data_IF_665636043908
#
_entry.id   IF_665636043908
#
_cell.length_a   1.000
_cell.length_b   1.000
_cell.length_c   1.000
_cell.angle_alpha   90.00
_cell.angle_beta   90.00
_cell.angle_gamma   90.00
#
_symmetry.space_group_name_H-M   'P 1'
#
loop_
_entity.id
_entity.type
_entity.pdbx_description
1 polymer ?
#
# COMPACT_ATOMS: atom_id res chain seq x y z
N UNK A 1 6.48 29.20 -25.32
CA UNK A 1 7.82 29.16 -26.39
C UNK A 1 7.66 29.73 -27.85
N UNK A 2 7.91 30.90 -28.06
CA UNK A 2 7.56 31.86 -29.22
C UNK A 2 8.74 31.83 -30.16
N UNK A 3 7.95 30.28 -30.92
CA UNK A 3 8.63 30.00 -32.26
C UNK A 3 8.89 31.00 -33.70
N UNK A 4 8.23 31.47 -33.89
CA UNK A 4 8.10 32.54 -34.67
C UNK A 4 9.34 33.62 -34.20
N UNK A 5 9.76 34.26 -33.79
CA UNK A 5 10.60 35.49 -33.33
C UNK A 5 12.20 35.27 -33.77
N UNK A 6 12.29 33.98 -34.08
CA UNK A 6 13.89 33.23 -34.87
C UNK A 6 13.86 33.48 -35.94
N UNK A 7 12.57 33.74 -36.87
CA UNK A 7 12.71 33.96 -38.19
C UNK A 7 12.63 35.07 -38.43
N UNK A 8 12.56 36.61 -37.86
CA UNK A 8 12.88 37.62 -38.01
C UNK A 8 13.95 38.39 -38.51
N UNK A 9 14.22 38.87 -39.51
CA UNK A 9 15.43 39.24 -39.88
C UNK A 9 15.61 40.85 -38.70
N UNK A 10 16.87 40.85 -38.14
CA UNK A 10 17.23 41.99 -37.57
C UNK A 10 18.59 42.73 -37.25
N UNK A 11 18.90 44.20 -37.52
CA UNK A 11 20.19 43.97 -37.41
C UNK A 11 21.22 43.59 -36.87
N UNK A 12 21.13 43.91 -35.30
CA UNK A 12 21.40 43.30 -34.13
C UNK A 12 20.78 42.23 -33.25
N UNK A 13 20.78 40.86 -33.12
CA UNK A 13 20.49 39.74 -32.75
C UNK A 13 20.06 40.16 -30.72
N UNK A 14 21.95 40.44 -30.03
CA UNK A 14 22.02 40.83 -28.63
C UNK A 14 20.77 41.89 -28.19
N UNK A 15 20.66 42.94 -28.76
CA UNK A 15 20.03 44.40 -28.69
C UNK A 15 18.35 44.19 -28.93
N UNK A 16 18.05 43.28 -29.56
CA UNK A 16 16.68 42.51 -30.19
C UNK A 16 16.47 41.90 -28.99
N UNK A 17 17.44 40.78 -28.53
CA UNK A 17 16.94 39.76 -27.26
C UNK A 17 16.34 40.39 -25.90
N UNK A 18 17.34 41.50 -25.84
CA UNK A 18 17.08 42.58 -24.43
C UNK A 18 16.19 42.98 -24.68
N UNK A 19 15.80 43.84 -25.65
CA UNK A 19 14.51 44.42 -25.64
C UNK A 19 13.19 43.86 -26.12
N UNK A 20 13.37 42.58 -26.30
CA UNK A 20 12.20 41.22 -26.23
C UNK A 20 12.18 41.15 -24.54
N UNK A 21 13.53 40.71 -23.94
CA UNK A 21 12.99 39.96 -22.88
C UNK A 21 12.56 41.11 -21.87
N UNK A 22 12.56 42.92 -21.89
CA UNK A 22 12.45 44.03 -20.98
C UNK A 22 10.83 44.03 -21.58
N UNK A 23 10.35 43.67 -22.76
CA UNK A 23 9.09 43.61 -22.73
C UNK A 23 7.67 42.89 -22.22
N UNK A 24 8.64 41.33 -22.24
CA UNK A 24 8.12 40.53 -21.32
C UNK A 24 8.10 40.54 -19.92
N UNK A 25 9.42 41.01 -19.82
CA UNK A 25 9.34 40.93 -17.84
C UNK A 25 8.26 42.51 -17.91
N UNK A 26 7.97 43.64 -18.64
CA UNK A 26 7.12 44.37 -18.61
C UNK A 26 5.89 44.03 -18.29
N UNK A 27 5.52 42.58 -19.24
CA UNK A 27 4.20 42.23 -19.87
C UNK A 27 3.91 41.56 -18.22
N UNK A 28 4.98 40.89 -18.00
CA UNK A 28 4.49 39.86 -16.48
C UNK A 28 4.32 40.67 -15.37
N UNK A 29 5.22 41.76 -14.95
CA UNK A 29 4.75 42.63 -14.20
C UNK A 29 3.64 43.62 -14.21
N UNK A 30 3.00 43.72 -15.32
CA UNK A 30 1.75 43.78 -15.83
C UNK A 30 0.44 43.26 -15.36
N UNK A 31 0.87 41.81 -15.49
CA UNK A 31 -0.30 40.93 -15.43
C UNK A 31 -0.13 40.55 -13.96
N UNK A 32 1.14 40.58 -12.72
CA UNK A 32 0.77 40.32 -11.80
C UNK A 32 0.42 41.62 -10.74
N UNK A 33 0.40 42.79 -11.26
CA UNK A 33 -0.04 43.98 -10.84
C UNK A 33 -1.61 43.96 -10.72
N UNK A 34 -2.10 43.35 -11.99
CA UNK A 34 -3.52 43.24 -12.40
C UNK A 34 -4.42 43.05 -11.57
N UNK A 35 -5.25 43.73 -11.04
CA UNK A 35 -6.18 43.72 -9.82
C UNK A 35 -7.44 42.91 -10.55
N UNK A 36 -7.60 41.80 -10.15
CA UNK A 36 -8.68 41.29 -10.53
C UNK A 36 -10.37 42.39 -10.89
N UNK A 37 -11.03 42.14 -11.28
CA UNK A 37 -12.34 43.15 -11.27
C UNK A 37 -13.35 42.32 -11.19
N UNK A 38 -13.55 41.39 -11.56
CA UNK A 38 -14.53 40.11 -10.79
C UNK A 38 -14.13 39.20 -9.70
N UNK A 39 -15.66 39.24 -8.85
CA UNK A 39 -15.58 38.27 -7.74
C UNK A 39 -14.67 36.89 -8.37
N UNK A 40 -13.94 36.46 -7.70
CA UNK A 40 -13.48 35.09 -8.20
C UNK A 40 -13.38 34.13 -6.70
N UNK A 41 -14.02 34.61 -6.16
CA UNK A 41 -14.14 33.72 -4.73
C UNK A 41 -14.90 32.67 -4.77
N UNK A 42 -14.96 31.68 -4.40
CA UNK A 42 -15.95 30.06 -4.10
C UNK A 42 -17.34 30.82 -3.45
N UNK A 43 -18.20 30.71 -4.06
CA UNK A 43 -19.70 31.13 -3.12
C UNK A 43 -19.74 29.97 -1.89
N UNK A 44 -20.21 30.93 -0.39
CA UNK A 44 -20.63 29.90 0.60
C UNK A 44 -21.28 28.85 0.26
N UNK A 45 -20.98 27.77 0.78
CA UNK A 45 -21.38 26.51 0.69
C UNK A 45 -22.31 25.98 1.61
N UNK A 46 -23.51 26.06 1.41
CA UNK A 46 -24.60 25.66 2.65
C UNK A 46 -24.46 24.46 3.65
N UNK A 47 -24.57 24.51 4.75
CA UNK A 47 -24.33 23.39 5.58
C UNK A 47 -24.63 21.82 5.38
N UNK A 48 -25.75 22.24 4.51
CA UNK A 48 -26.75 20.69 4.13
C UNK A 48 -25.89 19.75 3.27
N UNK A 49 -24.87 20.34 2.31
CA UNK A 49 -24.25 20.19 1.42
C UNK A 49 -22.69 20.06 2.20
N UNK A 50 -22.68 19.91 3.07
CA UNK A 50 -21.46 19.97 4.00
C UNK A 50 -21.30 18.21 4.57
N UNK A 51 -22.77 18.18 5.39
CA UNK A 51 -22.99 16.64 5.92
C UNK A 51 -24.52 16.50 5.34
N UNK A 52 -24.43 14.85 5.19
CA UNK A 52 -25.56 14.46 4.98
C UNK A 52 -26.03 13.44 6.16
N UNK A 53 -26.72 14.25 6.64
CA UNK A 53 -27.53 13.55 7.84
C UNK A 53 -28.22 12.72 7.66
N UNK A 54 -28.68 11.98 6.61
CA UNK A 54 -29.54 11.10 6.56
C UNK A 54 -28.65 10.13 6.29
N UNK A 55 -27.82 9.90 5.65
CA UNK A 55 -26.39 8.87 5.56
C UNK A 55 -25.62 8.73 6.96
N UNK A 56 -25.50 9.61 7.54
CA UNK A 56 -25.42 9.18 9.45
C UNK A 56 -26.34 8.63 10.29
N UNK A 57 -27.34 9.35 9.66
CA UNK A 57 -28.29 8.33 10.66
C UNK A 57 -28.75 6.78 9.92
N UNK A 58 -28.68 6.58 8.86
CA UNK A 58 -28.75 5.26 8.27
C UNK A 58 -27.55 4.38 8.29
N UNK A 59 -26.55 4.85 8.56
CA UNK A 59 -25.29 4.19 9.31
C UNK A 59 -25.42 3.92 10.99
N UNK A 60 -25.85 4.87 11.43
CA UNK A 60 -25.79 4.38 12.84
C UNK A 60 -27.11 3.54 12.96
N UNK A 61 -28.16 3.53 12.72
CA UNK A 61 -29.02 2.58 12.57
C UNK A 61 -29.14 0.90 11.79
N UNK A 62 -27.91 0.96 11.49
CA UNK A 62 -26.95 -0.25 10.56
C UNK A 62 -26.09 -0.61 11.88
N UNK A 63 -25.56 0.02 12.17
CA UNK A 63 -24.69 -0.48 13.14
C UNK A 63 -25.47 -1.04 14.44
N UNK A 64 -26.75 -0.11 15.09
CA UNK A 64 -27.40 -0.40 16.14
C UNK A 64 -28.04 -1.41 15.79
N UNK A 65 -28.06 -2.22 14.84
CA UNK A 65 -29.16 -3.38 14.29
C UNK A 65 -27.39 -4.61 14.45
N UNK A 66 -26.87 -4.38 14.06
CA UNK A 66 -25.48 -5.22 13.89
C UNK A 66 -25.23 -5.50 15.54
N UNK A 67 -25.09 -4.65 16.22
CA UNK A 67 -24.63 -4.57 18.09
C UNK A 67 -26.06 -5.37 18.25
N UNK A 68 -27.02 -5.35 18.34
CA UNK A 68 -28.14 -6.16 19.20
C UNK A 68 -28.23 -7.68 18.11
N UNK A 69 -27.75 -8.21 16.93
CA UNK A 69 -27.67 -9.11 16.58
C UNK A 69 -26.63 -9.95 17.05
N UNK A 70 -25.31 -9.05 16.86
CA UNK A 70 -23.62 -9.22 17.49
C UNK A 70 -24.61 -10.06 19.49
N UNK A 71 -24.50 -8.93 19.99
CA UNK A 71 -25.60 -9.57 21.26
C UNK A 71 -26.35 -10.58 21.66
N UNK A 72 -27.05 -11.07 20.75
CA UNK A 72 -27.99 -12.46 20.42
C UNK A 72 -27.13 -13.38 20.02
N UNK A 73 -26.21 -13.27 18.87
CA UNK A 73 -25.44 -14.24 18.95
C UNK A 73 -24.51 -14.93 20.24
N UNK A 74 -23.88 -13.97 20.16
CA UNK A 74 -22.94 -14.26 21.62
C UNK A 74 -23.65 -15.16 22.75
N UNK A 75 -25.12 -14.31 23.18
CA UNK A 75 -26.02 -14.82 24.40
C UNK A 75 -26.31 -16.37 23.77
N UNK A 76 -26.80 -16.84 22.25
CA UNK A 76 -26.64 -18.30 21.96
C UNK A 76 -25.67 -19.01 21.77
N UNK A 77 -24.56 -18.12 21.87
CA UNK A 77 -23.05 -18.80 21.66
C UNK A 77 -22.74 -19.63 22.81
N UNK A 78 -22.79 -18.43 24.06
CA UNK A 78 -22.34 -18.61 25.17
C UNK A 78 -23.70 -19.61 26.17
N UNK A 79 -24.92 -19.83 25.56
CA UNK A 79 -26.35 -20.80 25.82
C UNK A 79 -25.32 -22.17 25.42
N UNK A 80 -25.18 -22.22 24.11
CA UNK A 80 -24.31 -23.20 23.73
C UNK A 80 -23.39 -24.01 24.27
N UNK A 81 -22.22 -23.32 24.38
CA UNK A 81 -20.95 -23.59 25.35
C UNK A 81 -21.30 -24.10 26.83
N UNK A 82 -22.49 -23.26 26.99
CA UNK A 82 -22.55 -24.03 28.86
C UNK A 82 -23.48 -25.05 29.28
N UNK A 83 -24.41 -25.00 27.77
CA UNK A 83 -25.00 -26.46 27.76
C UNK A 83 -24.29 -27.27 27.06
N UNK A 84 -23.10 -27.51 27.51
CA UNK A 84 -22.39 -28.90 26.39
C UNK A 84 -22.50 -30.28 26.67
N UNK A 85 -23.34 -30.71 27.05
CA UNK A 85 -24.12 -32.26 27.60
C UNK A 85 -25.08 -32.25 26.40
N UNK A 86 -24.89 -32.65 25.10
CA UNK A 86 -25.90 -33.52 24.36
C UNK A 86 -26.43 -34.65 24.63
N UNK A 87 -28.06 -34.28 24.65
CA UNK A 87 -28.60 -35.88 25.27
C UNK A 87 -29.17 -36.33 24.29
N UNK A 88 -28.22 -36.60 23.33
CA UNK A 88 -28.54 -36.97 22.23
C UNK A 88 -26.71 -38.34 21.98
N UNK A 89 -26.58 -38.62 23.29
CA UNK A 89 -25.56 -39.76 23.11
C UNK A 89 -25.93 -41.44 22.62
N UNK A 90 -26.23 -41.21 20.66
CA UNK A 90 -26.34 -42.15 20.59
C UNK A 90 -24.95 -43.29 20.39
N UNK A 91 -25.14 -44.13 21.15
CA UNK A 91 -24.06 -44.87 21.50
C UNK A 91 -23.92 -46.30 20.27
N UNK A 92 -24.42 -46.18 19.41
CA UNK A 92 -25.09 -47.15 18.09
C UNK A 92 -24.10 -46.43 16.73
N UNK A 93 -23.52 -45.09 16.99
CA UNK A 93 -22.38 -44.33 16.31
C UNK A 93 -21.05 -45.09 15.85
N UNK A 94 -20.88 -46.07 16.87
CA UNK A 94 -19.83 -46.71 16.76
C UNK A 94 -19.62 -47.66 14.91
N UNK A 95 -20.32 -47.76 14.68
CA UNK A 95 -20.53 -48.22 13.48
C UNK A 95 -21.28 -47.23 12.16
N UNK A 96 -21.06 -46.29 12.35
CA UNK A 96 -21.85 -45.51 11.44
C UNK A 96 -20.42 -44.70 10.34
N UNK A 97 -20.07 -45.84 9.98
CA UNK A 97 -19.48 -45.49 8.42
C UNK A 97 -19.97 -44.52 7.38
N UNK A 98 -19.65 -43.34 7.59
CA UNK A 98 -20.47 -42.63 6.35
C UNK A 98 -20.32 -43.20 4.45
N UNK A 99 -20.85 -43.71 4.11
CA UNK A 99 -21.19 -44.26 2.86
C UNK A 99 -20.01 -43.93 1.77
N UNK A 100 -20.16 -41.69 2.14
CA UNK A 100 -19.60 -41.39 1.20
C UNK A 100 -18.50 -40.57 1.80
N UNK A 101 -17.46 -41.55 2.99
CA UNK A 101 -16.26 -41.47 3.39
C UNK A 101 -15.34 -41.47 2.22
N UNK A 102 -15.11 -42.89 1.65
CA UNK A 102 -14.56 -42.88 0.55
C UNK A 102 -14.31 -42.11 -0.88
N UNK A 103 -15.59 -42.07 -1.04
CA UNK A 103 -15.68 -40.70 -2.27
C UNK A 103 -15.18 -39.37 -1.66
N UNK A 104 -15.27 -38.90 -0.36
CA UNK A 104 -15.02 -37.90 -0.10
C UNK A 104 -12.80 -38.25 0.04
N UNK A 105 -12.88 -39.22 0.03
CA UNK A 105 -11.15 -39.00 0.38
C UNK A 105 -10.83 -39.30 -0.96
N UNK A 106 -11.15 -39.62 -1.58
CA UNK A 106 -10.38 -39.89 -3.29
C UNK A 106 -10.28 -38.36 -3.93
N UNK A 107 -12.26 -37.52 -3.72
CA UNK A 107 -11.84 -36.14 -3.55
C UNK A 107 -11.35 -35.45 -3.03
N UNK A 108 -10.70 -35.47 -2.03
CA UNK A 108 -9.39 -34.84 -1.45
C UNK A 108 -8.74 -35.32 -1.95
N UNK A 109 -8.16 -36.36 -2.26
CA UNK A 109 -6.47 -37.04 -2.81
C UNK A 109 -6.64 -36.39 -4.14
N UNK A 110 -7.30 -36.03 -5.18
CA UNK A 110 -7.79 -35.41 -6.24
C UNK A 110 -7.41 -34.35 -6.56
N UNK A 111 -8.06 -33.40 -5.87
CA UNK A 111 -8.09 -32.19 -5.10
C UNK A 111 -6.32 -31.51 -4.92
N UNK A 112 -6.30 -32.65 -4.00
CA UNK A 112 -4.30 -32.73 -3.39
C UNK A 112 -3.47 -32.52 -4.37
N UNK A 113 -3.56 -33.61 -5.77
CA UNK A 113 -2.43 -33.96 -6.23
C UNK A 113 -2.73 -32.76 -7.64
N UNK A 114 -3.88 -32.14 -7.76
CA UNK A 114 -4.03 -31.02 -8.66
C UNK A 114 -3.05 -29.67 -8.43
N UNK A 115 -3.75 -29.36 -6.44
CA UNK A 115 -3.22 -28.61 -6.11
C UNK A 115 -1.39 -28.39 -6.12
N UNK A 116 -0.87 -29.46 -6.23
CA UNK A 116 0.73 -29.74 -5.59
C UNK A 116 1.20 -29.94 -7.80
N UNK A 117 0.52 -30.02 -8.56
CA UNK A 117 0.95 -29.69 -10.12
C UNK A 117 0.40 -27.99 -10.54
N UNK A 118 -0.39 -27.56 -9.97
CA UNK A 118 -0.66 -26.15 -10.29
C UNK A 118 0.75 -25.23 -9.08
N UNK A 119 0.79 -25.39 -7.99
CA UNK A 119 1.69 -25.00 -7.39
C UNK A 119 3.34 -25.56 -8.19
N UNK A 120 3.65 -26.55 -8.62
CA UNK A 120 4.92 -26.78 -9.59
C UNK A 120 4.94 -25.93 -10.61
N UNK A 121 3.90 -25.47 -11.59
CA UNK A 121 3.91 -25.00 -12.19
C UNK A 121 3.76 -23.82 -12.62
N UNK A 122 3.45 -22.85 -11.04
CA UNK A 122 3.61 -21.56 -10.77
C UNK A 122 5.18 -21.51 -10.32
N UNK A 123 5.48 -22.24 -9.20
CA UNK A 123 7.24 -22.16 -9.40
C UNK A 123 7.96 -22.26 -10.43
N UNK A 124 7.75 -23.24 -11.18
CA UNK A 124 8.55 -23.35 -12.13
C UNK A 124 8.49 -22.22 -13.22
N UNK A 125 7.44 -21.37 -13.34
CA UNK A 125 7.38 -20.08 -14.15
C UNK A 125 8.45 -19.21 -14.07
N UNK A 126 8.98 -18.99 -15.16
CA UNK A 126 10.03 -17.93 -15.55
C UNK A 126 9.52 -16.60 -15.10
N UNK A 127 10.05 -15.42 -14.33
CA UNK A 127 8.96 -14.25 -14.94
C UNK A 127 9.24 -13.61 -15.54
N UNK A 128 8.31 -13.04 -16.46
CA UNK A 128 8.00 -12.61 -18.14
C UNK A 128 9.22 -11.39 -17.66
N UNK A 129 9.07 -10.55 -17.05
CA UNK A 129 10.06 -9.37 -16.74
C UNK A 129 10.90 -9.49 -15.91
N UNK A 130 11.93 -9.05 -16.16
CA UNK A 130 13.10 -8.94 -15.58
C UNK A 130 13.33 -7.30 -15.09
N UNK A 131 12.89 -6.77 -13.97
CA UNK A 131 12.89 -5.92 -13.18
C UNK A 131 14.10 -4.96 -12.94
N UNK A 132 15.51 -6.25 -13.09
CA UNK A 132 16.76 -5.67 -13.34
C UNK A 132 17.31 -4.86 -14.61
N UNK A 133 16.90 -5.67 -15.59
CA UNK A 133 17.31 -5.30 -16.97
C UNK A 133 16.39 -4.16 -17.35
N UNK A 134 14.80 -3.93 -16.74
CA UNK A 134 14.10 -2.48 -17.15
C UNK A 134 14.48 -1.67 -16.36
N UNK A 135 15.10 -1.58 -14.88
CA UNK A 135 15.98 -0.46 -14.03
C UNK A 135 17.28 -0.40 -14.99
N UNK A 136 18.22 -0.85 -15.88
CA UNK A 136 18.95 -0.28 -16.22
C UNK A 136 18.93 0.41 -17.53
N UNK A 137 17.80 -0.31 -18.45
CA UNK A 137 17.46 0.58 -19.55
C UNK A 137 16.50 1.55 -19.37
N UNK A 138 16.02 1.74 -18.48
CA UNK A 138 15.54 3.28 -17.82
C UNK A 138 16.77 4.13 -17.39
N UNK A 139 17.39 3.31 -16.53
CA UNK A 139 18.93 4.42 -16.51
C UNK A 139 19.74 4.78 -17.80
N UNK A 140 19.65 3.99 -18.43
CA UNK A 140 20.22 3.96 -19.71
C UNK A 140 19.40 5.19 -20.71
N UNK A 141 18.69 5.09 -20.45
CA UNK A 141 16.90 6.14 -21.69
C UNK A 141 17.22 6.83 -20.93
N UNK A 142 17.37 7.32 -19.46
CA UNK A 142 17.42 8.50 -18.66
C UNK A 142 18.64 9.30 -19.45
N UNK A 143 19.59 8.45 -18.99
CA UNK A 143 21.40 9.67 -19.61
C UNK A 143 20.80 9.52 -21.10
N UNK A 144 20.16 8.92 -21.76
CA UNK A 144 19.94 9.34 -23.20
C UNK A 144 19.29 10.65 -23.21
N UNK A 145 17.87 10.69 -22.71
CA UNK A 145 17.13 12.22 -22.69
C UNK A 145 17.77 13.10 -22.05
N UNK A 146 18.47 13.48 -21.09
CA UNK A 146 19.28 14.21 -20.44
C UNK A 146 19.93 14.76 -21.38
N UNK A 147 20.91 13.84 -22.08
CA UNK A 147 21.84 14.33 -23.08
C UNK A 147 21.59 14.80 -24.26
N UNK A 148 20.27 14.53 -24.98
CA UNK A 148 19.54 15.30 -26.09
C UNK A 148 18.58 15.88 -26.13
N UNK A 149 18.34 16.52 -24.43
CA UNK A 149 16.91 17.26 -24.30
C UNK A 149 18.13 18.73 -24.32
N UNK A 150 17.26 19.50 -25.43
CA UNK A 150 17.61 20.85 -25.28
C UNK A 150 17.18 22.14 -24.29
N UNK A 151 16.06 21.37 -23.54
CA UNK A 151 15.54 21.91 -21.74
C UNK A 151 15.69 21.22 -20.77
N UNK A 152 16.46 20.86 -20.12
CA UNK A 152 16.56 20.07 -18.96
C UNK A 152 15.32 20.05 -18.30
N UNK A 153 14.41 19.13 -18.30
CA UNK A 153 13.69 19.51 -16.78
C UNK A 153 13.70 19.44 -15.77
N UNK A 154 13.16 20.13 -15.35
CA UNK A 154 13.88 21.04 -13.79
C UNK A 154 13.18 20.11 -13.10
N UNK A 155 13.47 19.51 -11.81
CA UNK A 155 13.31 18.46 -11.24
C UNK A 155 11.58 18.45 -10.47
N UNK A 156 11.48 19.28 -10.75
CA UNK A 156 9.05 19.93 -10.07
C UNK A 156 8.78 19.35 -11.40
N UNK A 157 8.97 19.13 -13.06
CA UNK A 157 8.01 18.60 -13.63
C UNK A 157 8.05 16.75 -13.87
N UNK A 158 8.86 16.21 -13.32
CA UNK A 158 9.73 15.22 -13.23
C UNK A 158 9.01 14.32 -11.58
N UNK A 159 8.33 15.23 -10.68
CA UNK A 159 7.30 14.37 -10.03
C UNK A 159 5.94 14.20 -10.64
N UNK A 160 5.91 13.07 -11.33
CA UNK A 160 5.18 12.15 -11.48
C UNK A 160 4.40 12.21 -10.61
N UNK A 161 3.41 12.10 -10.23
CA UNK A 161 2.45 11.65 -9.13
C UNK A 161 2.60 11.06 -8.81
N UNK A 162 3.19 11.07 -7.56
CA UNK A 162 3.04 9.64 -6.86
C UNK A 162 2.15 9.07 -6.36
N UNK A 163 1.15 8.56 -7.16
CA UNK A 163 0.03 8.02 -6.53
C UNK A 163 -0.40 6.63 -6.08
N UNK A 164 1.25 6.27 -5.16
CA UNK A 164 1.67 5.77 -4.69
C UNK A 164 1.79 6.12 -3.22
N UNK A 165 1.63 7.13 -3.06
CA UNK A 165 1.72 7.97 -1.53
C UNK A 165 0.35 8.14 -1.05
N UNK A 166 -0.88 8.43 -1.76
CA UNK A 166 -1.79 8.79 -2.09
C UNK A 166 -2.54 7.54 -1.57
N UNK A 167 -2.62 6.62 -2.28
CA UNK A 167 -3.09 5.53 -2.14
C UNK A 167 -2.66 4.67 -0.65
N UNK A 168 -1.21 4.79 -0.34
CA UNK A 168 -0.54 4.29 0.52
C UNK A 168 -1.88 5.28 2.03
N UNK A 169 -2.05 6.20 2.08
CA UNK A 169 -2.74 6.86 3.50
C UNK A 169 -3.84 6.76 2.76
N UNK A 170 -4.72 6.06 1.85
CA UNK A 170 -6.39 5.53 1.96
C UNK A 170 -5.95 4.45 2.35
N UNK A 171 -5.32 3.37 2.21
CA UNK A 171 -5.60 1.99 2.69
C UNK A 171 -5.12 2.00 4.11
N UNK A 172 -4.06 3.38 4.54
CA UNK A 172 -4.31 2.79 6.05
C UNK A 172 -5.00 3.42 7.19
N UNK A 173 -6.61 3.95 6.12
CA UNK A 173 -7.77 4.47 7.44
C UNK A 173 -8.81 3.64 6.34
N UNK A 174 -8.68 2.63 6.01
CA UNK A 174 -9.62 1.53 5.78
C UNK A 174 -9.70 0.03 6.28
N UNK A 175 -8.02 0.25 6.86
CA UNK A 175 -8.23 -1.50 8.18
C UNK A 175 -7.43 -0.80 9.56
N UNK A 176 -8.37 -0.64 10.42
CA UNK A 176 -8.24 -0.37 11.19
C UNK A 176 -6.59 -0.68 11.90
N UNK A 177 -5.90 -0.22 12.82
CA UNK A 177 -4.64 -0.83 12.98
C UNK A 177 -4.91 -2.23 14.11
N UNK A 178 -4.34 -3.32 13.77
CA UNK A 178 -4.36 -4.87 14.39
C UNK A 178 -4.36 -4.96 15.85
N UNK A 179 -4.98 -4.83 16.81
CA UNK A 179 -5.54 -4.76 18.09
C UNK A 179 -5.04 -5.74 19.00
N UNK A 180 -3.47 -6.48 18.59
CA UNK A 180 -2.91 -7.33 19.69
C UNK A 180 -1.58 -6.79 19.45
N UNK A 181 -0.84 -6.14 20.38
CA UNK A 181 0.26 -6.34 20.24
C UNK A 181 1.11 -7.63 21.05
N UNK A 182 2.01 -7.99 20.47
CA UNK A 182 1.83 -8.96 21.29
C UNK A 182 3.13 -8.89 22.55
N UNK A 183 3.13 -8.94 23.58
CA UNK A 183 4.37 -8.40 24.31
C UNK A 183 5.13 -9.56 24.33
N UNK A 184 6.14 -9.35 23.47
CA UNK A 184 7.57 -9.88 23.74
C UNK A 184 8.41 -9.67 24.94
N UNK A 185 8.43 -10.52 25.92
CA UNK A 185 9.54 -10.73 27.03
C UNK A 185 10.55 -10.42 26.99
N UNK A 186 11.34 -9.79 27.03
CA UNK A 186 12.83 -9.93 26.81
C UNK A 186 13.70 -10.44 27.27
N UNK A 187 13.92 -11.77 26.82
CA UNK A 187 14.95 -12.86 27.91
C UNK A 187 16.64 -12.09 27.52
N UNK A 188 16.81 -11.59 28.89
CA UNK A 188 18.62 -10.56 28.75
C UNK A 188 19.66 -11.70 28.58
N UNK A 189 19.94 -11.87 27.20
CA UNK A 189 21.17 -12.71 27.41
C UNK A 189 22.22 -12.47 28.10
N UNK A 190 22.90 -12.73 29.05
CA UNK A 190 24.09 -12.55 29.80
C UNK A 190 24.96 -13.59 29.89
N UNK A 191 26.05 -13.08 29.39
CA UNK A 191 27.60 -14.28 29.05
C UNK A 191 28.19 -13.70 27.60
N UNK A 192 29.06 -13.04 28.08
CA UNK A 192 30.28 -12.20 27.49
C UNK A 192 31.23 -13.24 27.05
N UNK A 193 31.40 -13.71 25.91
CA UNK A 193 32.91 -14.60 25.66
C UNK A 193 33.91 -13.48 25.40
N UNK A 194 35.20 -13.96 25.87
CA UNK A 194 36.42 -13.80 25.86
C UNK A 194 37.29 -14.66 26.28
N UNK A 195 38.89 -14.51 25.82
CA UNK A 195 39.17 -16.14 25.23
C UNK A 195 40.59 -16.32 26.47
N UNK A 196 40.92 -17.43 26.22
CA UNK A 196 42.48 -17.86 26.59
C UNK A 196 43.75 -17.29 27.38
N UNK A 197 44.20 -18.13 28.13
CA UNK A 197 45.45 -18.22 28.41
C UNK A 197 45.74 -19.66 29.45
N UNK A 198 46.91 -20.49 29.01
CA UNK A 198 46.78 -21.43 29.49
C UNK A 198 48.03 -21.48 30.70
N UNK A 199 48.07 -22.68 31.35
CA UNK A 199 49.33 -23.05 32.00
C UNK A 199 49.57 -24.07 32.95
N UNK A 200 49.60 -25.24 33.32
CA UNK A 200 50.96 -26.21 34.10
C UNK A 200 50.35 -26.89 34.82
N UNK A 201 49.76 -28.16 35.21
CA UNK A 201 51.07 -29.00 36.18
C UNK A 201 51.28 -29.02 37.15
N UNK A 202 51.08 -30.78 37.48
CA UNK A 202 50.93 -31.36 38.92
C UNK A 202 49.94 -31.72 39.50
N UNK A 203 49.47 -32.84 39.90
CA UNK A 203 50.31 -34.17 40.54
C UNK A 203 49.57 -35.00 41.63
N UNK A 204 49.67 -36.47 41.17
CA UNK A 204 49.99 -37.42 42.42
C UNK A 204 48.62 -38.05 43.40
N UNK A 205 48.61 -38.94 42.66
CA UNK A 205 48.24 -39.88 43.52
C UNK A 205 48.12 -40.35 45.17
N UNK A 206 47.81 -41.02 45.77
CA UNK A 206 47.63 -42.73 45.62
C UNK A 206 46.33 -42.99 46.00
#
# INVERSE_FOLDING_TARGET
>A
MDRGRRAMPVGNKLCNQRAVQQAQQKHRKKLAEMKCRIDNTAPDRPAHLRRNLKKEQLMEDRFATIERDNRILLEKMSYIMRRNQFDNVNESTQYAHSLNKEARKRELQRITRENQGILRRIQQAEPHYDHLAWEEEARKTEAYVRNICEFPATEQAYVRTNSRSVLASAAANEYGAPLYAEEEEGEAKRGGASPGGGGGGGGRTP
#
